data_IF_623180711364
#
_entry.id   IF_623180711364
#
_cell.length_a   1.000
_cell.length_b   1.000
_cell.length_c   1.000
_cell.angle_alpha   90.00
_cell.angle_beta   90.00
_cell.angle_gamma   90.00
#
_symmetry.space_group_name_H-M   'P 1'
#
loop_
_entity.id
_entity.type
_entity.pdbx_description
1 polymer ?
#
# COMPACT_ATOMS: atom_id res chain seq x y z
N UNK A 1 -11.82 -6.18 8.00
CA UNK A 1 -12.04 -6.48 9.49
C UNK A 1 -10.35 -6.08 9.72
N UNK A 2 -10.25 -5.61 10.33
CA UNK A 2 -8.55 -5.43 11.06
C UNK A 2 -7.67 -6.44 11.72
N UNK A 3 -6.84 -7.57 10.73
CA UNK A 3 -5.96 -8.66 11.73
C UNK A 3 -5.22 -8.28 12.90
N UNK A 4 -5.03 -8.87 13.74
CA UNK A 4 -3.72 -8.51 14.88
C UNK A 4 -2.64 -7.55 14.47
N UNK A 5 -2.24 -7.68 13.10
CA UNK A 5 -0.84 -7.50 12.80
C UNK A 5 -1.09 -6.48 11.58
N UNK A 6 -2.79 -5.93 11.32
CA UNK A 6 -2.84 -5.42 10.40
C UNK A 6 -3.23 -3.74 10.75
N UNK A 7 -2.56 -3.02 9.85
CA UNK A 7 -3.23 -1.68 9.69
C UNK A 7 -4.57 -1.22 9.00
N UNK A 8 -5.48 -0.79 9.38
CA UNK A 8 -6.33 -0.07 8.45
C UNK A 8 -6.51 1.46 7.76
N UNK A 9 -6.11 1.71 6.68
CA UNK A 9 -5.54 3.01 6.14
C UNK A 9 -6.78 3.55 5.90
N UNK A 10 -7.33 4.98 6.15
CA UNK A 10 -8.28 5.45 5.55
C UNK A 10 -7.21 6.39 4.50
N UNK A 11 -7.19 6.21 2.97
CA UNK A 11 -6.98 6.80 2.14
C UNK A 11 -7.62 8.12 1.36
N UNK A 12 -6.45 9.17 2.04
CA UNK A 12 -7.34 10.80 1.94
C UNK A 12 -6.74 11.37 -0.12
N UNK A 13 -6.07 10.47 -0.60
CA UNK A 13 -5.38 11.28 -1.78
C UNK A 13 -4.75 9.84 -2.48
N UNK A 14 -5.21 9.70 -3.81
CA UNK A 14 -4.21 8.50 -4.94
C UNK A 14 -4.12 9.18 -5.64
N UNK A 15 -2.58 9.26 -6.29
CA UNK A 15 -2.19 9.42 -7.59
C UNK A 15 -1.98 8.79 -8.69
N UNK A 16 -1.84 8.87 -9.72
CA UNK A 16 -2.16 8.16 -10.78
C UNK A 16 -0.70 8.14 -11.44
N UNK A 17 0.25 6.86 -11.92
CA UNK A 17 1.43 7.19 -12.55
C UNK A 17 1.37 6.30 -13.78
N UNK A 18 2.47 6.43 -14.79
CA UNK A 18 2.78 5.59 -15.93
C UNK A 18 2.35 3.53 -15.90
N UNK A 19 2.84 2.74 -14.37
CA UNK A 19 2.58 1.96 -14.46
C UNK A 19 0.94 1.63 -14.19
N UNK A 20 -0.03 2.53 -13.51
CA UNK A 20 -1.19 2.17 -13.76
C UNK A 20 -1.66 2.28 -14.95
N UNK A 21 -1.38 3.34 -15.67
CA UNK A 21 -1.50 3.45 -17.70
C UNK A 21 -1.53 2.22 -18.03
N UNK A 22 -0.73 1.28 -17.98
CA UNK A 22 0.01 0.30 -18.31
C UNK A 22 -1.04 -0.57 -17.91
N UNK A 23 -1.38 -0.85 -16.71
CA UNK A 23 -2.40 -1.73 -16.61
C UNK A 23 -3.81 -1.75 -16.66
N UNK A 24 -3.88 -0.32 -16.89
CA UNK A 24 -5.51 -0.24 -17.39
C UNK A 24 -5.33 -0.41 -19.23
N UNK A 25 -4.30 -0.19 -20.01
CA UNK A 25 -4.33 -0.69 -20.93
C UNK A 25 -3.96 -2.22 -21.44
N UNK A 26 -4.06 -2.94 -20.65
CA UNK A 26 -3.58 -4.33 -20.97
C UNK A 26 -2.00 -4.54 -21.48
N UNK A 27 -1.19 -3.49 -21.72
CA UNK A 27 -0.02 -3.54 -21.94
C UNK A 27 1.20 -4.11 -20.81
N UNK A 28 0.86 -4.64 -19.73
CA UNK A 28 1.36 -5.25 -18.74
C UNK A 28 1.41 -6.65 -19.15
N UNK A 29 0.64 -7.07 -20.36
CA UNK A 29 0.30 -8.58 -20.38
C UNK A 29 -0.66 -9.30 -18.68
N UNK A 30 -1.11 -8.82 -18.55
CA UNK A 30 -2.09 -9.19 -17.36
C UNK A 30 -3.21 -8.74 -17.41
N UNK A 31 -4.21 -10.07 -18.06
CA UNK A 31 -5.71 -10.51 -18.30
C UNK A 31 -6.34 -10.08 -17.35
N UNK A 32 -6.20 -9.51 -16.38
CA UNK A 32 -7.32 -9.39 -15.44
C UNK A 32 -7.62 -7.96 -15.02
N UNK A 33 -8.60 -8.08 -15.77
CA UNK A 33 -10.03 -6.59 -15.90
C UNK A 33 -10.35 -6.17 -14.80
N UNK A 34 -10.44 -6.99 -14.00
CA UNK A 34 -10.99 -6.66 -12.45
C UNK A 34 -10.09 -6.07 -10.96
N UNK A 35 -8.70 -6.17 -11.25
CA UNK A 35 -8.03 -5.63 -10.15
C UNK A 35 -8.11 -4.09 -9.80
N UNK A 36 -8.32 -4.11 -8.99
CA UNK A 36 -7.74 -2.52 -8.16
C UNK A 36 -6.61 -1.94 -8.03
N UNK A 37 -6.26 -1.45 -8.88
CA UNK A 37 -5.05 -0.66 -9.47
C UNK A 37 -4.40 0.64 -7.86
N UNK A 38 -3.53 1.39 -8.52
CA UNK A 38 -3.07 2.03 -7.63
C UNK A 38 -1.85 1.68 -6.14
N UNK A 39 -0.72 2.21 -6.59
CA UNK A 39 0.42 1.98 -5.46
C UNK A 39 1.24 3.72 -4.91
N UNK A 40 0.12 4.50 -5.31
CA UNK A 40 0.84 6.24 -4.64
C UNK A 40 -0.64 6.51 -4.03
N UNK A 41 -0.63 6.57 -2.77
CA UNK A 41 -1.57 6.84 -2.08
C UNK A 41 -0.79 7.41 -0.56
N UNK A 42 -2.14 8.29 -0.30
CA UNK A 42 -1.69 9.10 1.17
C UNK A 42 -2.98 9.01 1.98
N UNK A 43 -2.66 8.78 3.09
CA UNK A 43 -4.25 8.52 4.30
C UNK A 43 -3.33 8.92 5.76
N UNK A 44 -4.27 8.36 6.25
CA UNK A 44 -4.11 8.00 8.10
C UNK A 44 -5.23 6.83 8.14
N UNK A 45 -3.69 6.49 9.51
CA UNK A 45 -4.57 5.12 9.75
C UNK A 45 -5.60 5.24 10.77
N UNK A 46 -6.86 4.53 10.38
CA UNK A 46 -8.04 4.27 10.71
C UNK A 46 -8.33 3.83 11.98
N UNK A 47 -7.61 2.01 12.08
CA UNK A 47 -7.70 1.20 12.76
C UNK A 47 -5.91 0.29 13.15
N UNK A 48 -5.97 0.00 14.31
CA UNK A 48 -4.79 -1.06 14.56
C UNK A 48 -5.10 -1.91 14.61
N UNK A 49 -4.49 -3.36 14.53
CA UNK A 49 -4.53 -4.78 15.09
C UNK A 49 -3.60 -4.31 16.55
N UNK A 50 -4.12 -5.91 17.44
CA UNK A 50 -4.04 -5.87 19.04
C UNK A 50 -2.62 -6.16 19.06
N UNK A 51 -1.47 -6.56 18.17
CA UNK A 51 -0.39 -6.85 18.00
C UNK A 51 0.53 -5.53 17.52
N UNK A 52 0.09 -4.86 16.52
CA UNK A 52 0.53 -3.36 16.05
C UNK A 52 1.31 -2.52 17.30
N UNK A 53 2.83 -2.25 16.99
CA UNK A 53 3.50 -1.60 18.13
C UNK A 53 3.72 -0.41 18.01
N UNK A 54 4.45 -0.31 16.28
CA UNK A 54 4.90 0.82 15.94
C UNK A 54 3.68 1.93 15.61
N UNK A 55 2.74 1.69 15.71
CA UNK A 55 2.13 2.65 14.85
C UNK A 55 0.71 2.74 15.19
N UNK A 56 -0.06 4.20 15.20
CA UNK A 56 -1.16 4.56 16.25
C UNK A 56 -2.04 5.08 15.33
N UNK A 57 -3.15 4.93 15.74
CA UNK A 57 -5.10 5.79 15.00
C UNK A 57 -4.77 7.52 14.59
N UNK A 58 -4.73 7.67 13.29
CA UNK A 58 -4.59 9.43 13.09
C UNK A 58 -3.17 9.40 12.87
N UNK A 59 -2.56 8.66 12.69
CA UNK A 59 -1.13 8.74 12.22
C UNK A 59 -1.12 8.78 10.80
N UNK A 60 -0.35 9.56 10.37
CA UNK A 60 -0.30 9.85 8.46
C UNK A 60 0.75 9.07 7.72
N UNK A 61 -0.14 8.53 6.62
CA UNK A 61 1.25 7.63 6.44
C UNK A 61 1.14 7.56 4.75
N UNK A 62 1.87 7.17 3.98
CA UNK A 62 2.10 7.31 2.70
C UNK A 62 2.52 5.68 2.07
N UNK A 63 2.16 5.23 0.72
CA UNK A 63 2.24 3.77 0.53
C UNK A 63 3.61 4.36 0.06
N UNK A 64 4.85 3.26 0.45
CA UNK A 64 6.05 2.91 -0.44
C UNK A 64 6.07 1.93 -1.92
N UNK A 65 6.46 2.36 -2.82
CA UNK A 65 6.48 1.24 -3.93
C UNK A 65 6.82 0.03 -4.14
N UNK A 66 7.90 0.08 -3.01
CA UNK A 66 8.42 -1.29 -2.62
C UNK A 66 7.23 -2.70 -2.42
N UNK A 67 6.97 -3.56 -2.85
CA UNK A 67 6.05 -4.96 -2.54
C UNK A 67 6.42 -5.77 -1.42
N UNK A 68 7.80 -5.57 -0.74
CA UNK A 68 8.89 -5.89 0.34
C UNK A 68 9.27 -5.82 0.71
N UNK A 69 9.91 -5.45 2.04
CA UNK A 69 10.75 -4.74 2.37
C UNK A 69 11.30 -5.74 3.86
N UNK A 70 12.50 -6.65 3.43
CA UNK A 70 12.54 -7.44 4.61
C UNK A 70 13.45 -6.96 5.59
N UNK A 71 14.09 -5.89 5.78
CA UNK A 71 14.92 -5.08 6.45
C UNK A 71 16.20 -6.23 7.28
N UNK A 72 16.53 -6.60 6.31
CA UNK A 72 17.57 -7.23 6.54
C UNK A 72 18.61 -7.93 5.70
N UNK A 73 18.61 -7.63 4.30
CA UNK A 73 19.77 -7.72 3.49
C UNK A 73 20.30 -6.63 2.82
N UNK A 74 21.36 -6.50 2.18
CA UNK A 74 22.11 -5.58 1.78
C UNK A 74 21.80 -4.27 1.13
N UNK A 75 20.85 -4.74 0.70
CA UNK A 75 19.55 -3.56 0.39
C UNK A 75 19.06 -2.61 1.31
N UNK A 76 18.68 -3.29 2.20
CA UNK A 76 17.97 -2.59 3.49
C UNK A 76 18.97 -2.26 4.47
N UNK A 77 20.26 -1.79 4.32
CA UNK A 77 21.06 -1.24 4.99
C UNK A 77 21.68 -0.22 4.72
#
# INVERSE_FOLDING_TARGET
MCGPEDVVIEIKAAAICGADMKHYNVDSGSDEFNSIRGHEFAGCIAQVGEKVKDWKVGQRVVSDNSGHVCGVCPACE
#
